data_IF_071761624043
#
_entry.id   IF_071761624043
#
_cell.length_a   1.000
_cell.length_b   1.000
_cell.length_c   1.000
_cell.angle_alpha   90.00
_cell.angle_beta   90.00
_cell.angle_gamma   90.00
#
_symmetry.space_group_name_H-M   'P 1'
#
loop_
_entity.id
_entity.type
_entity.pdbx_description
1 polymer ?
#
# COMPACT_ATOMS: atom_id res chain seq x y z
N UNK A 1 -11.12 -1.48 -13.14
CA UNK A 1 -12.33 -0.65 -12.53
C UNK A 1 -12.92 0.46 -13.62
N UNK A 2 -11.60 1.18 -13.56
CA UNK A 2 -11.92 2.52 -14.46
C UNK A 2 -11.98 2.28 -16.39
N UNK A 3 -11.25 1.15 -16.78
CA UNK A 3 -11.68 0.80 -18.29
C UNK A 3 -12.90 0.02 -18.39
N UNK A 4 -13.83 0.29 -17.43
CA UNK A 4 -15.40 -0.28 -17.81
C UNK A 4 -16.54 0.77 -17.61
N UNK A 5 -16.05 2.17 -17.10
CA UNK A 5 -16.98 3.09 -16.87
C UNK A 5 -16.10 3.60 -17.81
N UNK A 6 -15.42 3.57 -18.53
CA UNK A 6 -14.52 4.95 -19.66
C UNK A 6 -15.47 4.48 -21.12
N UNK A 7 -15.77 3.71 -21.65
CA UNK A 7 -16.77 2.82 -22.55
C UNK A 7 -18.02 3.25 -22.05
N UNK A 8 -18.66 3.94 -21.47
CA UNK A 8 -19.94 4.43 -21.05
C UNK A 8 -19.98 5.75 -20.83
N UNK A 9 -18.95 6.81 -20.84
CA UNK A 9 -18.83 7.98 -20.47
C UNK A 9 -19.24 8.73 -22.15
N UNK A 10 -18.41 8.35 -23.00
CA UNK A 10 -18.85 8.89 -24.15
C UNK A 10 -19.82 8.96 -25.13
N UNK A 11 -21.02 8.43 -24.31
CA UNK A 11 -22.14 7.96 -24.99
C UNK A 11 -23.18 8.70 -24.24
N UNK A 12 -22.72 9.13 -23.19
CA UNK A 12 -24.36 9.62 -22.10
C UNK A 12 -24.41 11.20 -22.26
N UNK A 13 -25.21 11.28 -22.37
CA UNK A 13 -26.12 12.95 -22.52
C UNK A 13 -25.13 13.18 -21.10
N UNK A 14 -24.35 14.38 -21.13
CA UNK A 14 -23.89 15.15 -20.08
C UNK A 14 -24.47 16.21 -19.46
N UNK A 15 -25.68 16.06 -19.71
CA UNK A 15 -27.19 16.62 -19.05
C UNK A 15 -27.85 15.89 -17.78
N UNK A 16 -27.77 14.34 -18.30
CA UNK A 16 -28.16 12.68 -17.73
C UNK A 16 -28.10 12.70 -16.47
N UNK A 17 -29.01 12.10 -15.87
CA UNK A 17 -28.48 11.47 -14.66
C UNK A 17 -27.78 10.86 -14.04
N UNK A 18 -27.51 9.79 -15.22
CA UNK A 18 -26.21 8.75 -15.06
C UNK A 18 -24.79 9.53 -15.38
N UNK A 19 -24.67 10.33 -16.25
CA UNK A 19 -23.68 11.42 -16.17
C UNK A 19 -23.31 11.91 -14.59
N UNK A 20 -24.33 12.46 -14.09
CA UNK A 20 -24.20 13.18 -12.59
C UNK A 20 -23.63 12.50 -11.59
N UNK A 21 -24.47 10.50 -11.87
CA UNK A 21 -24.35 10.11 -10.47
C UNK A 21 -22.60 9.22 -10.89
N UNK A 22 -22.27 9.16 -12.46
CA UNK A 22 -20.93 8.84 -12.10
C UNK A 22 -19.59 9.90 -12.15
N UNK A 23 -20.27 11.35 -12.61
CA UNK A 23 -19.30 12.38 -11.93
C UNK A 23 -19.18 12.44 -10.61
N UNK A 24 -20.29 12.20 -10.10
CA UNK A 24 -20.57 12.13 -8.57
C UNK A 24 -19.27 11.22 -8.07
N UNK A 25 -19.58 9.71 -8.17
CA UNK A 25 -18.60 9.07 -8.13
C UNK A 25 -17.13 9.29 -7.95
N UNK A 26 -16.75 9.68 -9.64
CA UNK A 26 -15.44 9.81 -9.90
C UNK A 26 -14.83 11.18 -8.52
N UNK A 27 -15.48 12.11 -8.82
CA UNK A 27 -15.70 13.33 -7.30
C UNK A 27 -14.84 12.69 -6.19
N UNK A 28 -15.84 11.27 -5.88
CA UNK A 28 -15.30 10.62 -4.84
C UNK A 28 -14.23 10.21 -4.90
N UNK A 29 -13.73 9.20 -5.87
CA UNK A 29 -12.14 8.64 -6.62
C UNK A 29 -11.52 9.44 -6.24
N UNK A 30 -11.54 10.70 -7.08
CA UNK A 30 -10.13 11.53 -6.96
C UNK A 30 -9.83 11.87 -5.45
N UNK A 31 -11.07 12.32 -4.56
CA UNK A 31 -10.61 13.29 -3.61
C UNK A 31 -9.73 12.17 -2.82
N UNK A 32 -10.33 10.05 -2.57
CA UNK A 32 -10.00 9.46 -1.90
C UNK A 32 -8.06 9.50 -2.52
N UNK A 33 -8.36 9.25 -3.64
CA UNK A 33 -6.94 9.44 -4.47
C UNK A 33 -5.59 10.45 -3.88
N UNK A 34 -6.19 11.93 -3.94
CA UNK A 34 -4.89 12.38 -3.67
C UNK A 34 -5.09 11.96 -1.78
N UNK A 35 -5.83 11.80 -1.41
CA UNK A 35 -5.28 11.68 0.30
C UNK A 35 -4.38 10.95 0.25
N UNK A 36 -4.91 9.69 -0.39
CA UNK A 36 -3.86 8.06 -0.43
C UNK A 36 -2.44 8.89 -1.48
N UNK A 37 -2.40 9.41 -2.51
CA UNK A 37 -1.15 10.14 -2.37
C UNK A 37 -0.22 10.36 -1.50
N UNK A 38 -1.17 11.65 -0.87
CA UNK A 38 -0.37 12.49 0.24
C UNK A 38 0.16 11.16 1.10
N UNK A 39 -1.18 10.40 1.72
CA UNK A 39 -0.25 9.76 2.85
C UNK A 39 1.45 8.45 2.56
N UNK A 40 1.08 8.22 1.07
CA UNK A 40 2.13 7.55 0.71
C UNK A 40 3.44 7.77 -0.20
N UNK A 41 3.22 9.24 -0.50
CA UNK A 41 4.37 10.38 -1.26
C UNK A 41 5.06 10.90 0.08
N UNK A 42 5.87 10.20 0.97
CA UNK A 42 6.88 10.34 2.25
C UNK A 42 8.01 10.33 1.39
N UNK A 43 9.32 11.03 1.94
CA UNK A 43 10.50 10.45 1.05
C UNK A 43 11.12 9.05 2.28
N UNK A 44 12.18 8.62 1.87
CA UNK A 44 12.52 7.52 2.25
C UNK A 44 12.75 7.21 3.66
N UNK A 45 11.88 6.55 4.50
CA UNK A 45 12.05 6.55 5.88
C UNK A 45 12.58 4.64 6.45
N UNK A 46 13.30 4.09 6.99
CA UNK A 46 12.73 3.01 7.22
C UNK A 46 11.47 2.77 8.77
N UNK A 47 10.62 3.82 8.41
CA UNK A 47 9.58 3.75 9.87
C UNK A 47 8.38 2.94 8.64
N UNK A 48 7.80 2.31 8.86
CA UNK A 48 6.21 1.51 8.70
C UNK A 48 5.52 1.81 9.04
N UNK A 49 4.68 3.18 9.29
CA UNK A 49 3.58 3.55 10.43
C UNK A 49 2.31 2.90 10.49
N UNK A 50 2.24 2.15 9.76
CA UNK A 50 0.73 1.30 9.48
C UNK A 50 1.16 -0.42 9.75
N UNK A 51 2.49 -0.73 9.93
CA UNK A 51 2.71 -1.99 10.32
C UNK A 51 2.01 -2.18 11.06
N UNK A 52 1.83 -3.58 11.25
CA UNK A 52 0.95 -4.57 12.12
C UNK A 52 1.80 -5.65 12.32
N UNK A 53 1.94 -6.40 13.88
CA UNK A 53 3.19 -7.47 14.40
C UNK A 53 1.81 -7.93 14.98
N UNK A 54 1.50 -9.58 14.83
CA UNK A 54 0.70 -10.24 16.02
C UNK A 54 1.72 -10.58 17.04
N UNK A 55 0.79 -10.81 18.38
CA UNK A 55 1.54 -11.40 19.52
C UNK A 55 2.52 -10.47 20.55
N UNK A 56 3.25 -9.70 19.24
CA UNK A 56 4.83 -9.55 19.87
C UNK A 56 4.91 -7.51 20.04
N UNK A 57 3.82 -7.04 20.36
CA UNK A 57 4.25 -5.36 20.39
C UNK A 57 4.96 -4.37 20.21
N UNK A 58 6.33 -5.11 20.84
CA UNK A 58 7.66 -4.76 20.68
C UNK A 58 8.03 -4.61 18.99
N UNK A 59 7.72 -5.69 18.41
CA UNK A 59 7.96 -5.94 17.31
C UNK A 59 7.09 -5.18 16.24
N UNK A 60 6.21 -4.95 16.67
CA UNK A 60 5.44 -3.81 15.72
C UNK A 60 6.08 -2.62 16.32
N UNK A 61 6.30 -2.01 17.14
CA UNK A 61 6.83 -0.68 17.53
C UNK A 61 8.34 -0.49 17.16
N UNK A 62 9.00 -1.53 16.77
CA UNK A 62 10.38 -1.34 16.39
C UNK A 62 10.03 -1.50 14.83
N UNK A 63 8.84 -1.70 13.73
CA UNK A 63 8.68 -1.72 12.72
C UNK A 63 8.36 -0.43 11.95
N UNK A 64 7.52 0.17 13.13
CA UNK A 64 7.09 1.62 13.36
C UNK A 64 7.95 2.94 13.36
N UNK A 65 9.05 2.54 13.97
CA UNK A 65 10.39 3.02 14.49
C UNK A 65 11.40 3.39 13.42
N UNK A 66 12.33 4.15 13.73
CA UNK A 66 13.25 4.38 12.80
C UNK A 66 14.69 3.41 12.40
N UNK A 67 14.66 2.48 13.51
CA UNK A 67 15.53 1.12 13.74
C UNK A 67 15.50 0.69 12.55
N UNK A 68 16.77 -0.10 12.15
CA UNK A 68 16.89 -0.66 10.75
C UNK A 68 16.70 -2.18 11.20
N UNK A 69 17.39 -2.76 12.03
CA UNK A 69 17.30 -4.35 12.78
C UNK A 69 17.16 -4.52 14.44
N UNK A 70 16.25 -5.42 14.78
CA UNK A 70 16.35 -5.55 16.27
C UNK A 70 16.58 -7.16 16.15
N UNK A 71 16.74 -7.62 17.54
CA UNK A 71 16.95 -8.91 17.98
C UNK A 71 15.76 -9.22 18.72
N UNK A 72 15.18 -10.65 18.85
CA UNK A 72 14.27 -11.03 19.93
C UNK A 72 14.62 -11.41 20.67
N UNK A 73 15.85 -11.65 21.00
CA UNK A 73 16.34 -11.72 22.91
C UNK A 73 15.70 -11.10 23.58
N UNK A 74 15.10 -12.02 24.51
CA UNK A 74 14.51 -11.31 25.72
C UNK A 74 12.90 -11.28 25.29
N UNK A 75 12.25 -11.30 24.14
CA UNK A 75 11.18 -11.11 23.66
C UNK A 75 10.33 -12.01 23.10
N UNK A 76 11.24 -13.33 22.52
CA UNK A 76 10.87 -14.58 22.85
C UNK A 76 12.07 -16.11 22.29
N UNK A 77 11.51 -16.38 23.69
CA UNK A 77 12.54 -17.98 23.95
C UNK A 77 12.28 -18.87 22.85
N UNK A 78 13.26 -19.59 21.96
CA UNK A 78 13.17 -20.76 21.43
C UNK A 78 13.71 -21.97 22.20
N UNK A 79 13.57 -23.10 21.55
CA UNK A 79 13.78 -24.60 22.24
C UNK A 79 14.91 -24.55 21.55
N UNK A 80 15.26 -24.59 20.51
CA UNK A 80 16.46 -24.13 19.08
C UNK A 80 16.73 -23.58 18.19
N UNK A 81 17.56 -23.65 17.12
CA UNK A 81 17.64 -22.84 15.98
C UNK A 81 16.61 -23.31 15.23
N UNK A 82 16.28 -24.65 15.02
CA UNK A 82 15.04 -25.33 14.35
C UNK A 82 13.87 -24.41 14.43
N UNK A 83 13.43 -23.92 15.40
CA UNK A 83 12.07 -23.20 15.97
C UNK A 83 12.46 -21.86 15.86
N UNK A 84 13.86 -21.40 16.10
CA UNK A 84 13.98 -20.28 15.78
C UNK A 84 13.49 -19.70 14.07
N UNK A 85 14.42 -20.74 13.45
CA UNK A 85 13.99 -20.88 12.12
C UNK A 85 12.52 -21.27 11.10
N UNK A 86 11.47 -22.24 12.27
CA UNK A 86 10.19 -21.98 11.70
C UNK A 86 9.43 -20.77 11.93
N UNK A 87 9.91 -20.18 13.14
CA UNK A 87 8.95 -18.86 13.52
C UNK A 87 9.28 -17.88 12.38
N UNK A 88 10.43 -17.47 11.69
CA UNK A 88 11.44 -16.91 11.02
C UNK A 88 10.72 -17.45 9.53
N UNK A 89 10.28 -17.98 8.93
CA UNK A 89 9.79 -18.42 7.99
C UNK A 89 8.23 -18.22 7.93
N UNK A 90 7.60 -18.45 9.41
CA UNK A 90 5.99 -18.07 9.65
C UNK A 90 6.00 -16.53 9.25
N UNK A 91 6.73 -15.96 10.27
CA UNK A 91 6.56 -14.27 10.16
C UNK A 91 6.83 -13.60 8.20
N UNK A 92 7.71 -14.53 7.73
CA UNK A 92 8.13 -13.49 6.82
C UNK A 92 6.66 -14.22 5.66
N UNK A 93 6.22 -15.23 6.02
CA UNK A 93 5.13 -15.64 4.66
C UNK A 93 3.38 -14.72 5.44
N UNK A 94 3.61 -14.77 6.79
CA UNK A 94 2.34 -14.65 7.60
C UNK A 94 1.81 -12.99 8.21
N UNK A 95 3.14 -12.53 8.36
CA UNK A 95 2.63 -11.53 9.00
C UNK A 95 3.55 -9.88 8.16
N UNK A 96 3.37 -9.59 6.80
CA UNK A 96 3.69 -8.05 6.50
C UNK A 96 2.93 -7.48 5.71
N UNK A 97 1.80 -7.14 7.51
CA UNK A 97 0.73 -6.11 7.07
C UNK A 97 1.47 -5.08 6.57
N UNK A 98 1.36 -4.06 5.64
CA UNK A 98 1.40 -3.08 6.02
C UNK A 98 3.57 -2.66 5.99
N UNK A 99 4.10 -3.94 6.21
CA UNK A 99 5.26 -3.69 6.52
C UNK A 99 6.23 -4.67 5.75
N UNK A 100 7.48 -4.37 5.89
CA UNK A 100 8.11 -5.50 4.96
C UNK A 100 9.90 -5.68 5.92
N UNK A 101 10.28 -6.57 5.83
CA UNK A 101 11.29 -7.51 6.72
C UNK A 101 11.54 -8.55 6.35
N UNK A 102 13.13 -9.05 6.46
CA UNK A 102 13.52 -10.27 6.41
C UNK A 102 13.75 -10.82 7.84
N UNK A 103 13.99 -11.82 8.36
CA UNK A 103 14.00 -12.67 9.68
C UNK A 103 15.09 -13.67 9.39
N UNK A 104 16.31 -13.72 9.85
CA UNK A 104 17.39 -14.38 10.37
C UNK A 104 17.74 -15.31 11.74
N UNK A 105 17.08 -15.94 11.23
CA UNK A 105 17.76 -16.90 12.98
C UNK A 105 18.89 -17.35 12.91
N UNK A 106 19.70 -17.09 14.44
CA UNK A 106 20.76 -17.69 14.90
C UNK A 106 20.66 -17.94 16.23
N UNK A 107 22.15 -18.58 16.79
CA UNK A 107 22.42 -18.52 18.49
C UNK A 107 21.98 -20.15 18.25
N UNK A 108 22.53 -20.76 19.62
CA UNK A 108 22.38 -22.48 19.48
C UNK A 108 21.71 -22.70 20.87
N UNK A 109 20.73 -23.80 21.04
CA UNK A 109 19.72 -24.28 22.51
C UNK A 109 18.92 -23.09 22.73
N UNK A 110 18.92 -22.92 23.85
CA UNK A 110 18.46 -22.11 24.25
C UNK A 110 18.55 -20.45 23.91
N UNK A 111 19.87 -20.39 23.56
CA UNK A 111 19.60 -18.72 23.34
C UNK A 111 19.76 -18.50 21.61
N UNK A 112 19.05 -19.49 21.14
CA UNK A 112 18.40 -18.87 19.67
C UNK A 112 17.87 -18.08 19.69
N UNK A 113 17.78 -16.90 18.67
CA UNK A 113 17.01 -15.90 18.52
C UNK A 113 17.01 -15.46 16.98
N UNK A 114 16.16 -14.83 16.31
CA UNK A 114 15.78 -14.53 15.79
C UNK A 114 16.01 -12.61 14.92
N UNK A 115 17.00 -12.72 14.14
CA UNK A 115 17.22 -10.76 13.94
C UNK A 115 16.14 -10.41 12.86
N UNK A 116 15.49 -9.06 13.20
CA UNK A 116 14.59 -8.69 12.31
C UNK A 116 15.12 -7.48 11.63
N UNK A 117 15.07 -7.71 10.28
CA UNK A 117 15.77 -6.84 9.25
C UNK A 117 14.87 -6.10 8.34
N UNK A 118 14.59 -4.85 8.24
CA UNK A 118 13.41 -3.85 7.47
C UNK A 118 14.36 -4.14 6.18
N UNK A 119 13.10 -3.91 5.26
CA UNK A 119 13.43 -3.90 3.93
C UNK A 119 12.91 -2.75 3.31
N UNK A 120 13.74 -2.27 2.25
CA UNK A 120 13.38 -1.15 1.01
C UNK A 120 12.52 -1.34 0.06
N UNK A 121 11.50 -2.90 0.19
CA UNK A 121 10.90 -3.25 -0.57
C UNK A 121 8.89 -2.33 -0.22
N UNK A 122 8.74 -2.34 1.04
CA UNK A 122 7.67 -1.61 1.78
C UNK A 122 7.56 -0.16 0.62
N UNK A 123 8.71 1.01 1.12
CA UNK A 123 8.69 1.70 0.24
C UNK A 123 9.06 1.73 -0.99
N UNK A 124 9.37 0.89 -1.59
CA UNK A 124 9.47 0.50 -3.12
C UNK A 124 7.66 0.40 -3.41
N UNK A 125 7.34 -0.50 -3.15
CA UNK A 125 5.65 -0.63 -3.51
C UNK A 125 4.56 0.74 -2.96
N UNK A 126 4.94 1.37 -2.09
CA UNK A 126 4.50 2.52 -1.82
C UNK A 126 4.58 3.83 -2.95
N UNK A 127 6.01 3.44 -3.25
CA UNK A 127 6.13 4.22 -4.75
C UNK A 127 5.74 3.98 -6.08
N UNK A 128 5.78 2.94 -5.97
CA UNK A 128 4.94 2.08 -7.34
C UNK A 128 3.60 2.31 -6.96
N UNK A 129 2.68 2.49 -6.00
CA UNK A 129 1.42 2.52 -5.99
C UNK A 129 0.79 4.26 -6.10
N UNK A 130 1.93 4.96 -5.37
CA UNK A 130 1.86 6.41 -5.40
C UNK A 130 1.74 6.94 -7.67
N UNK A 131 2.67 6.44 -8.25
CA UNK A 131 2.32 6.10 -9.75
C UNK A 131 1.41 5.61 -10.06
N UNK A 132 0.75 4.81 -9.98
CA UNK A 132 -0.26 4.48 -9.91
C UNK A 132 -2.03 5.05 -10.15
N UNK A 133 -1.76 5.64 -8.96
CA UNK A 133 -2.60 6.44 -8.21
C UNK A 133 -2.98 7.80 -8.92
N UNK A 134 -1.33 8.33 -9.27
CA UNK A 134 -1.09 9.64 -10.52
C UNK A 134 -1.49 9.81 -11.51
N UNK A 135 -1.62 7.86 -12.12
CA UNK A 135 -2.01 8.09 -13.91
C UNK A 135 -3.22 7.70 -13.49
N UNK A 136 -3.76 6.60 -12.32
CA UNK A 136 -5.95 6.99 -12.50
C UNK A 136 -6.43 8.38 -12.34
N UNK A 137 -5.54 9.16 -11.51
CA UNK A 137 -6.53 10.43 -10.96
C UNK A 137 -6.15 11.38 -12.97
N UNK A 138 -4.90 11.31 -13.29
CA UNK A 138 -4.72 11.83 -14.47
C UNK A 138 -5.77 11.44 -15.56
N UNK A 139 -6.15 9.95 -15.51
CA UNK A 139 -7.05 9.31 -16.67
C UNK A 139 -8.70 9.54 -16.31
N UNK A 140 -8.94 10.04 -14.84
CA UNK A 140 -10.16 10.28 -14.47
C UNK A 140 -10.39 11.96 -15.26
N UNK A 141 -9.28 12.57 -14.54
CA UNK A 141 -9.43 14.09 -14.99
C UNK A 141 -9.51 14.22 -16.80
N UNK A 142 -9.16 13.45 -17.13
CA UNK A 142 -8.97 14.01 -18.57
C UNK A 142 -10.58 13.35 -19.29
N UNK A 143 -11.01 11.95 -18.69
CA UNK A 143 -12.73 11.85 -19.44
C UNK A 143 -13.81 12.62 -18.74
N UNK A 144 -13.85 13.64 -18.12
CA UNK A 144 -14.31 14.52 -17.37
C UNK A 144 -14.07 16.00 -17.74
N UNK A 145 -13.24 15.79 -18.63
CA UNK A 145 -12.74 17.05 -19.19
C UNK A 145 -13.01 17.21 -20.62
N UNK A 146 -13.28 15.78 -21.26
CA UNK A 146 -13.37 15.66 -22.58
C UNK A 146 -15.20 15.80 -22.94
N UNK A 147 -15.39 15.01 -21.92
CA UNK A 147 -17.06 14.98 -21.76
C UNK A 147 -17.73 16.54 -21.46
N UNK A 148 -16.67 17.64 -21.71
CA UNK A 148 -17.74 19.15 -21.67
C UNK A 148 -17.00 19.62 -23.60
N UNK A 149 -16.68 19.08 -24.23
CA UNK A 149 -16.14 19.69 -25.42
C UNK A 149 -16.29 19.08 -26.38
N UNK A 150 -17.31 17.75 -26.66
CA UNK A 150 -18.15 17.11 -27.65
C UNK A 150 -19.05 17.40 -27.83
N UNK A 151 -19.25 18.96 -28.23
CA UNK A 151 -20.23 20.12 -29.08
C UNK A 151 -19.57 20.36 -30.51
N UNK A 152 -19.32 18.56 -31.13
CA UNK A 152 -19.24 19.68 -32.51
C UNK A 152 -21.01 19.44 -33.21
N UNK A 153 -20.89 20.16 -33.91
CA UNK A 153 -22.25 20.81 -34.59
C UNK A 153 -22.44 20.22 -35.56
N UNK A 154 -24.12 19.45 -35.48
CA UNK A 154 -24.95 19.20 -36.28
C UNK A 154 -25.33 20.68 -37.36
N UNK A 155 -24.62 20.97 -38.35
CA UNK A 155 -25.48 21.57 -39.77
C UNK A 155 -25.92 20.91 -40.52
N UNK A 156 -27.36 20.99 -40.60
CA UNK A 156 -28.07 21.25 -41.30
C UNK A 156 -28.10 19.72 -42.09
#
# INVERSE_FOLDING_TARGET
MIEVFSQYVGDLDEAGEKFTALASIAAKRLKWLKGEIRRLNIPFSWEMPSATFPGIPKIEEFLRGPETSMKTVGLKSFKGLPEARKYAAECVRDNQKDASFTMKPAGKGKTAYVTITKTRKWFNDCQKKVREFQTEMENIKKLYKHGSATKKARTE
#
